data_IF_041338745477
#
_entry.id   IF_041338745477
#
_cell.length_a   1.000
_cell.length_b   1.000
_cell.length_c   1.000
_cell.angle_alpha   90.00
_cell.angle_beta   90.00
_cell.angle_gamma   90.00
#
_symmetry.space_group_name_H-M   'P 1'
#
loop_
_entity.id
_entity.type
_entity.pdbx_description
1 polymer ?
#
# COMPACT_ATOMS: atom_id res chain seq x y z
N UNK A 1 -8.11 17.65 -10.09
CA UNK A 1 -7.12 16.61 -10.30
C UNK A 1 -6.23 15.80 -9.81
N UNK A 2 -5.96 14.66 -9.74
CA UNK A 2 -5.40 14.27 -8.08
C UNK A 2 -3.58 14.01 -8.37
N UNK A 3 -2.93 14.42 -7.47
CA UNK A 3 -1.46 14.59 -8.16
C UNK A 3 -0.57 13.39 -6.65
N UNK A 4 0.13 12.96 -7.41
CA UNK A 4 1.17 11.57 -6.77
C UNK A 4 2.33 12.61 -6.06
N UNK A 5 3.26 12.75 -4.95
CA UNK A 5 4.13 13.31 -4.99
C UNK A 5 4.89 12.59 -3.70
N UNK A 6 6.45 12.66 -3.60
CA UNK A 6 7.01 11.82 -2.72
C UNK A 6 6.57 12.89 -1.66
N UNK A 7 6.79 12.34 -0.06
CA UNK A 7 6.63 12.55 0.93
C UNK A 7 7.50 13.37 1.16
N UNK A 8 7.71 14.69 2.10
CA UNK A 8 8.42 15.52 2.92
C UNK A 8 8.79 15.18 4.41
N UNK A 9 9.41 15.50 5.01
CA UNK A 9 9.51 15.34 6.69
C UNK A 9 8.61 16.21 7.07
N UNK A 10 8.38 17.30 6.36
CA UNK A 10 7.08 18.04 6.98
C UNK A 10 5.34 17.18 7.14
N UNK A 11 5.40 16.02 6.17
CA UNK A 11 4.39 15.32 5.92
C UNK A 11 4.53 14.38 7.04
N UNK A 12 4.81 14.48 7.96
CA UNK A 12 5.13 13.58 8.34
C UNK A 12 3.80 12.92 9.82
N UNK A 13 3.31 14.13 10.29
CA UNK A 13 2.29 13.94 10.90
C UNK A 13 1.24 13.89 9.98
N UNK A 14 0.70 14.41 8.76
CA UNK A 14 -0.46 13.56 7.90
C UNK A 14 -0.35 11.86 7.78
N UNK A 15 1.24 11.56 7.26
CA UNK A 15 1.43 10.12 6.68
C UNK A 15 0.68 9.44 8.31
N UNK A 16 1.01 9.45 9.13
CA UNK A 16 1.00 9.05 10.75
C UNK A 16 -0.74 8.97 10.84
N UNK A 17 -0.99 10.06 10.86
CA UNK A 17 -2.55 10.35 10.64
C UNK A 17 -3.38 9.37 9.96
N UNK A 18 -2.95 9.18 8.42
CA UNK A 18 -3.89 8.84 7.34
C UNK A 18 -3.54 7.11 7.86
N UNK A 19 -2.49 6.82 7.99
CA UNK A 19 -1.96 5.36 8.08
C UNK A 19 -3.03 4.77 9.39
N UNK A 20 -2.90 5.58 10.65
CA UNK A 20 -3.67 4.79 11.52
C UNK A 20 -5.16 4.91 11.25
N UNK A 21 -5.71 6.09 10.96
CA UNK A 21 -7.18 5.99 10.63
C UNK A 21 -7.37 5.07 9.46
N UNK A 22 -6.88 4.85 8.86
CA UNK A 22 -6.78 3.61 7.85
C UNK A 22 -7.23 1.90 7.98
N UNK A 23 -6.16 1.88 8.91
CA UNK A 23 -5.48 0.52 9.54
C UNK A 23 -7.02 0.31 10.52
N UNK A 24 -6.55 1.32 11.58
CA UNK A 24 -7.83 1.30 12.51
C UNK A 24 -8.99 0.76 12.57
N UNK A 25 -9.79 1.35 11.66
CA UNK A 25 -11.37 1.77 11.24
C UNK A 25 -11.25 0.54 10.22
N UNK A 26 -10.46 -0.36 9.01
CA UNK A 26 -10.31 -1.52 8.51
C UNK A 26 -10.72 -2.87 9.34
N UNK A 27 -9.41 -2.73 10.37
CA UNK A 27 -8.95 -3.49 10.69
C UNK A 27 -9.51 -4.20 12.01
N UNK A 28 -9.69 -3.06 13.41
CA UNK A 28 -10.35 -3.56 14.21
C UNK A 28 -11.54 -4.19 14.29
N UNK A 29 -12.39 -4.35 13.02
CA UNK A 29 -13.50 -5.05 12.59
C UNK A 29 -13.38 -6.34 12.64
N UNK A 30 -12.41 -6.42 11.97
CA UNK A 30 -12.37 -7.41 11.47
C UNK A 30 -11.50 -8.22 12.19
N UNK A 31 -9.86 -7.82 12.46
CA UNK A 31 -8.89 -9.08 13.11
C UNK A 31 -8.95 -8.80 14.57
N UNK A 32 -9.48 -7.12 14.64
CA UNK A 32 -9.59 -6.88 16.62
C UNK A 32 -8.19 -6.76 17.15
N UNK A 33 -7.12 -6.39 16.06
CA UNK A 33 -5.89 -6.60 16.25
C UNK A 33 -5.50 -4.64 15.48
N UNK A 34 -4.23 -4.18 15.74
CA UNK A 34 -3.65 -2.96 15.63
C UNK A 34 -2.85 -3.34 14.13
N UNK A 35 -2.82 -3.45 12.71
CA UNK A 35 -1.48 -3.60 12.32
C UNK A 35 0.11 -2.59 12.72
N UNK A 36 0.57 -3.42 11.95
CA UNK A 36 2.01 -2.63 12.01
C UNK A 36 2.15 -1.27 11.44
N UNK A 37 1.31 -1.08 10.34
CA UNK A 37 1.38 0.31 9.51
C UNK A 37 0.77 1.21 10.39
N UNK A 38 0.01 1.21 10.85
CA UNK A 38 -0.77 2.15 12.21
C UNK A 38 -0.13 2.86 13.00
N UNK A 39 0.63 1.86 13.09
CA UNK A 39 1.11 2.47 14.36
C UNK A 39 2.67 2.69 14.40
N UNK A 40 3.52 2.47 12.92
CA UNK A 40 4.50 2.60 12.61
C UNK A 40 5.49 3.93 13.11
N UNK A 41 6.89 3.84 12.70
CA UNK A 41 7.03 5.67 12.87
C UNK A 41 7.65 5.35 11.37
N UNK A 42 7.28 6.79 10.77
CA UNK A 42 7.42 7.10 9.13
C UNK A 42 8.23 7.67 8.69
N UNK A 43 9.32 8.00 9.76
CA UNK A 43 10.32 9.40 9.39
C UNK A 43 11.19 8.46 8.50
N UNK A 44 11.97 7.45 9.11
CA UNK A 44 12.74 6.93 8.62
C UNK A 44 12.68 6.34 6.82
N UNK A 45 11.03 6.19 6.95
CA UNK A 45 10.36 5.55 5.50
C UNK A 45 11.01 6.80 4.60
N UNK A 46 10.11 8.15 5.45
CA UNK A 46 10.22 9.25 4.34
C UNK A 46 11.64 9.53 4.21
N UNK A 47 12.39 9.71 4.75
CA UNK A 47 14.17 9.92 4.67
C UNK A 47 14.41 9.11 3.15
N UNK A 48 13.75 7.99 3.53
CA UNK A 48 14.54 6.97 2.17
C UNK A 48 13.64 7.31 1.21
N UNK A 49 12.55 7.88 1.50
CA UNK A 49 12.33 8.17 0.08
C UNK A 49 10.74 7.59 -0.38
N UNK A 50 10.55 6.56 0.17
CA UNK A 50 9.52 5.50 0.61
C UNK A 50 8.17 5.67 0.51
N UNK A 51 7.60 6.49 0.68
CA UNK A 51 6.65 7.16 1.07
C UNK A 51 5.75 8.26 0.19
N UNK A 52 5.23 7.68 -0.55
CA UNK A 52 3.74 8.68 -2.01
C UNK A 52 2.74 8.75 -1.31
N UNK A 53 2.20 10.62 -1.89
CA UNK A 53 0.87 11.05 -1.07
C UNK A 53 -0.14 11.67 -2.66
N UNK A 54 -1.27 11.14 -2.20
CA UNK A 54 -1.61 11.60 -3.03
C UNK A 54 -2.95 12.59 -2.71
N UNK A 55 -2.58 13.98 -3.54
CA UNK A 55 -3.52 14.92 -2.96
C UNK A 55 -4.23 15.32 -4.11
N UNK A 56 -5.43 15.94 -3.72
CA UNK A 56 -6.62 16.90 -4.40
C UNK A 56 -7.09 18.16 -3.61
N UNK A 57 -6.54 19.31 -4.61
CA UNK A 57 -7.24 20.38 -3.63
C UNK A 57 -6.01 21.01 -2.50
N UNK A 58 -4.58 20.66 -2.81
CA UNK A 58 -3.80 20.43 -1.64
C UNK A 58 -3.82 19.68 -0.41
N UNK A 59 -5.15 18.91 -0.21
CA UNK A 59 -5.64 18.04 0.75
C UNK A 59 -4.89 16.88 0.07
N UNK A 60 -4.33 15.94 1.29
CA UNK A 60 -3.73 14.57 1.49
C UNK A 60 -4.75 13.86 1.46
N UNK A 61 -5.05 12.73 0.97
CA UNK A 61 -5.70 11.84 0.70
C UNK A 61 -5.78 10.68 0.82
N UNK A 62 -4.46 10.24 0.45
CA UNK A 62 -3.64 8.71 0.39
C UNK A 62 -2.88 8.88 0.77
N UNK A 63 -1.77 7.33 0.91
CA UNK A 63 -0.42 7.08 0.37
C UNK A 63 -0.67 5.74 0.53
N UNK A 64 0.81 5.48 -0.61
CA UNK A 64 1.07 4.67 -0.68
C UNK A 64 2.92 4.52 -0.30
N UNK A 65 3.31 3.63 0.53
CA UNK A 65 4.63 2.46 0.92
C UNK A 65 5.25 2.17 0.13
N UNK A 66 5.96 2.42 -0.74
CA UNK A 66 6.97 1.22 -1.29
C UNK A 66 8.59 1.18 -1.19
N UNK A 67 8.94 -0.25 -0.77
CA UNK A 67 10.29 -0.59 -0.75
C UNK A 67 10.78 -0.82 -1.99
N UNK A 68 11.74 -0.85 -2.56
CA UNK A 68 12.24 -1.74 -3.58
C UNK A 68 12.86 -2.51 -3.18
N UNK A 69 12.70 -4.17 -3.74
CA UNK A 69 13.58 -5.02 -3.51
C UNK A 69 14.63 -5.66 -4.62
N UNK A 70 15.28 -6.51 -4.73
CA UNK A 70 16.42 -6.84 -5.81
C UNK A 70 15.41 -7.25 -7.05
N UNK A 71 14.52 -8.10 -7.01
CA UNK A 71 13.09 -8.56 -7.99
C UNK A 71 11.86 -7.80 -7.99
N UNK A 72 11.73 -7.46 -7.29
CA UNK A 72 10.41 -6.97 -7.25
C UNK A 72 9.98 -5.37 -5.88
N UNK A 73 9.19 -4.81 -6.68
CA UNK A 73 8.74 -3.55 -5.54
C UNK A 73 7.35 -4.12 -4.77
N UNK A 74 7.89 -4.09 -3.18
CA UNK A 74 7.31 -4.23 -2.25
C UNK A 74 6.11 -2.97 -2.08
N UNK A 75 4.91 -3.32 -1.78
CA UNK A 75 3.67 -2.21 -1.50
C UNK A 75 3.45 -2.27 -0.18
N UNK A 76 4.33 -1.89 0.96
CA UNK A 76 4.70 -2.02 1.80
C UNK A 76 2.90 -1.75 2.84
N UNK A 77 2.36 -0.40 2.32
CA UNK A 77 1.15 0.02 2.75
C UNK A 77 0.56 0.96 1.64
N UNK A 78 -0.49 0.54 1.86
CA UNK A 78 -2.26 1.51 1.03
C UNK A 78 -2.40 2.21 1.86
N UNK A 79 -3.24 3.20 2.07
CA UNK A 79 -4.14 3.50 2.94
C UNK A 79 -4.62 5.03 2.42
N UNK A 80 -6.00 4.96 2.29
CA UNK A 80 -6.82 5.88 2.21
C UNK A 80 -7.50 6.73 3.23
N UNK A 81 -7.36 7.77 3.01
CA UNK A 81 -8.53 8.85 4.55
C UNK A 81 -10.05 7.95 4.55
N UNK A 82 -10.34 8.03 5.44
CA UNK A 82 -11.50 7.43 5.28
C UNK A 82 -12.35 8.28 4.59
N UNK A 83 -12.74 9.55 4.85
CA UNK A 83 -13.19 10.13 4.02
C UNK A 83 -13.03 10.12 2.44
N UNK A 84 -12.16 10.03 2.27
CA UNK A 84 -11.94 9.99 0.96
C UNK A 84 -12.18 8.42 -0.05
N UNK A 85 -12.61 7.64 0.78
CA UNK A 85 -12.70 6.34 0.13
C UNK A 85 -14.14 6.06 -0.47
N UNK A 86 -14.02 4.95 -1.34
CA UNK A 86 -14.66 4.50 -2.25
C UNK A 86 -14.88 5.91 -4.05
N UNK A 87 -13.90 5.71 -3.83
CA UNK A 87 -13.09 6.81 -4.93
C UNK A 87 -12.13 6.77 -6.11
N UNK A 88 -11.76 5.18 -6.13
CA UNK A 88 -10.68 4.50 -6.77
C UNK A 88 -9.54 5.29 -6.47
N UNK A 89 -9.14 5.83 -5.22
CA UNK A 89 -7.65 5.78 -4.78
C UNK A 89 -6.73 4.94 -4.26
N UNK A 90 -7.11 4.11 -3.96
CA UNK A 90 -6.53 2.54 -3.48
C UNK A 90 -5.85 2.19 -4.89
N UNK A 91 -7.29 1.84 -5.97
CA UNK A 91 -6.32 1.56 -7.61
C UNK A 91 -5.47 2.51 -7.93
N UNK A 92 -5.87 3.50 -8.05
CA UNK A 92 -4.62 4.86 -8.57
C UNK A 92 -3.63 4.88 -7.63
N UNK A 93 -3.35 4.71 -6.44
CA UNK A 93 -2.37 3.82 -5.80
C UNK A 93 -1.16 2.95 -6.34
N UNK A 94 -2.04 1.88 -6.05
CA UNK A 94 -1.69 0.70 -6.89
C UNK A 94 -1.04 0.68 -8.48
N UNK A 95 -1.97 1.55 -8.87
CA UNK A 95 -1.53 1.90 -10.45
C UNK A 95 0.07 2.26 -10.50
N UNK A 96 -0.25 3.15 -10.01
CA UNK A 96 0.97 4.12 -9.86
C UNK A 96 2.85 3.79 -9.11
N UNK A 97 2.19 2.29 -7.82
CA UNK A 97 3.16 1.78 -8.03
C UNK A 97 3.57 0.74 -9.08
N UNK A 98 2.60 0.27 -9.76
CA UNK A 98 2.88 -0.30 -11.07
C UNK A 98 4.50 0.58 -12.17
N UNK A 99 3.87 1.97 -11.77
CA UNK A 99 4.70 2.86 -13.04
C UNK A 99 5.91 2.88 -12.16
N UNK A 100 5.87 2.66 -10.68
CA UNK A 100 6.88 3.12 -10.58
C UNK A 100 8.46 1.60 -10.15
N UNK A 101 7.35 0.40 -10.65
CA UNK A 101 8.57 -0.88 -10.77
C UNK A 101 9.10 -1.01 -11.85
N UNK A 102 8.26 -0.28 -13.39
CA UNK A 102 8.72 -0.09 -14.63
C UNK A 102 9.73 0.94 -14.74
N UNK A 103 9.48 1.97 -14.06
CA UNK A 103 10.88 3.13 -13.97
C UNK A 103 12.22 2.44 -13.55
N UNK A 104 11.42 1.41 -11.96
CA UNK A 104 13.06 1.21 -11.41
C UNK A 104 13.64 -0.38 -11.87
N UNK A 105 13.21 -0.40 -13.73
CA UNK A 105 13.43 -1.79 -14.06
C UNK A 105 13.19 -3.04 -13.72
N UNK A 106 12.14 -3.10 -12.50
CA UNK A 106 11.32 -4.14 -11.57
C UNK A 106 10.42 -4.64 -12.45
N UNK A 107 9.66 -6.18 -12.64
CA UNK A 107 8.70 -6.14 -13.27
C UNK A 107 7.42 -7.02 -12.50
N UNK A 108 7.78 -6.66 -11.41
CA UNK A 108 6.87 -7.34 -10.20
C UNK A 108 6.46 -6.38 -9.65
N UNK A 109 5.04 -5.76 -9.06
CA UNK A 109 5.20 -5.45 -7.86
C UNK A 109 4.20 -6.45 -6.49
N UNK A 110 4.50 -6.83 -5.53
CA UNK A 110 4.19 -7.73 -4.19
C UNK A 110 3.56 -7.00 -3.23
N UNK A 111 2.53 -7.83 -2.73
CA UNK A 111 2.26 -7.19 -1.70
C UNK A 111 1.09 -8.28 -0.89
N UNK A 112 0.87 -7.93 0.63
CA UNK A 112 0.65 -9.07 1.45
C UNK A 112 -0.36 -8.32 2.26
N UNK A 113 -1.16 -9.03 3.14
CA UNK A 113 -2.14 -8.34 3.86
C UNK A 113 -3.16 -9.56 4.52
N UNK A 114 -3.51 -9.67 4.92
CA UNK A 114 -4.46 -10.41 6.36
C UNK A 114 -5.04 -11.73 5.44
N UNK A 115 -5.68 -13.19 5.55
CA UNK A 115 -6.54 -13.60 4.41
C UNK A 115 -7.54 -13.46 5.24
N UNK A 116 -7.62 -12.76 6.39
CA UNK A 116 -9.32 -12.31 6.96
C UNK A 116 -10.02 -10.94 6.53
N UNK A 117 -8.85 -10.61 5.59
CA UNK A 117 -9.35 -8.96 4.94
C UNK A 117 -9.84 -9.32 3.62
N UNK A 118 -10.67 -10.12 3.60
CA UNK A 118 -11.38 -10.27 2.01
C UNK A 118 -11.66 -9.24 1.30
N UNK A 119 -12.04 -8.02 1.33
CA UNK A 119 -12.10 -6.60 0.95
C UNK A 119 -11.12 -6.33 0.29
N UNK A 120 -9.71 -6.72 0.90
CA UNK A 120 -8.45 -6.10 0.13
C UNK A 120 -8.10 -7.22 -0.79
N UNK A 121 -7.89 -8.81 -0.62
CA UNK A 121 -7.99 -9.70 -1.56
C UNK A 121 -8.54 -9.25 -2.97
N UNK A 122 -10.04 -8.59 -2.34
CA UNK A 122 -10.91 -8.44 -4.03
C UNK A 122 -10.55 -7.08 -4.62
N UNK A 123 -9.83 -6.61 -3.64
CA UNK A 123 -9.32 -5.51 -4.45
C UNK A 123 -8.30 -5.80 -5.22
N UNK A 124 -7.21 -5.98 -4.77
CA UNK A 124 -5.95 -6.49 -5.21
C UNK A 124 -6.03 -7.60 -6.41
N UNK A 125 -6.63 -8.26 -6.32
CA UNK A 125 -7.20 -8.96 -7.50
C UNK A 125 -8.13 -8.12 -8.98
N UNK A 126 -8.71 -7.57 -8.24
CA UNK A 126 -9.60 -6.87 -9.80
C UNK A 126 -8.41 -5.64 -9.92
N UNK A 127 -7.17 -5.40 -9.27
CA UNK A 127 -6.12 -4.79 -9.97
C UNK A 127 -5.29 -5.74 -10.76
N UNK A 128 -5.09 -6.83 -10.76
CA UNK A 128 -4.29 -7.42 -11.53
C UNK A 128 -3.34 -8.61 -10.32
N UNK A 129 -3.68 -8.32 -9.04
CA UNK A 129 -2.63 -9.32 -8.27
C UNK A 129 -3.23 -10.73 -8.44
N UNK A 130 -2.25 -11.14 -7.87
CA UNK A 130 -2.95 -13.09 -7.95
C UNK A 130 -1.97 -13.32 -6.78
N UNK A 131 -2.79 -14.75 -6.41
CA UNK A 131 -2.14 -14.99 -5.01
C UNK A 131 -0.77 -15.86 -5.11
N UNK A 132 0.21 -16.09 -4.73
CA UNK A 132 1.68 -16.54 -4.77
C UNK A 132 1.65 -17.28 -3.82
N UNK A 133 0.94 -17.06 -2.25
CA UNK A 133 1.59 -17.75 -1.79
C UNK A 133 0.31 -17.54 -0.12
N UNK A 134 0.61 -18.74 1.06
CA UNK A 134 0.26 -17.94 1.96
C UNK A 134 1.29 -18.33 3.23
N UNK A 135 1.42 -17.67 4.59
CA UNK A 135 2.28 -17.66 5.46
C UNK A 135 1.95 -17.38 6.70
N UNK A 136 2.04 -17.77 7.77
CA UNK A 136 2.13 -17.94 9.45
C UNK A 136 1.82 -16.45 9.55
N UNK A 137 1.26 -15.05 10.65
CA UNK A 137 1.63 -14.35 10.53
C UNK A 137 3.19 -14.47 11.71
N UNK A 138 4.22 -13.72 11.12
CA UNK A 138 5.73 -13.57 11.92
C UNK A 138 5.09 -13.35 13.56
N UNK A 139 4.09 -12.51 13.85
CA UNK A 139 3.66 -12.05 15.69
C UNK A 139 2.72 -12.51 16.22
N UNK A 140 1.50 -13.45 14.88
CA UNK A 140 0.32 -13.68 16.06
C UNK A 140 0.04 -15.09 15.70
N UNK A 141 -0.32 -15.64 16.11
CA UNK A 141 -0.45 -17.32 16.48
C UNK A 141 -1.93 -17.55 15.65
N UNK A 142 -1.99 -18.52 15.05
CA UNK A 142 -3.42 -19.22 14.09
C UNK A 142 -3.62 -17.69 13.56
N UNK A 143 -3.05 -16.29 13.07
CA UNK A 143 -2.99 -15.66 12.17
C UNK A 143 -2.65 -16.01 10.50
N UNK A 144 -3.19 -15.77 9.44
CA UNK A 144 -2.13 -16.06 8.52
C UNK A 144 -2.03 -15.06 6.87
N UNK A 145 -1.10 -14.43 6.29
CA UNK A 145 -1.19 -13.42 5.41
C UNK A 145 -1.32 -14.16 4.08
N UNK A 146 -1.82 -13.45 3.31
CA UNK A 146 -1.85 -14.16 1.53
C UNK A 146 -0.78 -13.33 0.61
N UNK A 147 -0.01 -13.25 0.29
CA UNK A 147 0.98 -12.77 -0.74
C UNK A 147 0.76 -12.81 -1.69
N UNK A 148 0.98 -11.67 -2.53
CA UNK A 148 -0.01 -11.54 -3.83
C UNK A 148 1.26 -10.68 -4.54
N UNK A 149 0.95 -10.97 -5.64
CA UNK A 149 2.20 -10.80 -7.21
C UNK A 149 1.26 -10.09 -8.43
N UNK A 150 2.23 -9.02 -8.71
CA UNK A 150 1.60 -8.53 -9.76
C UNK A 150 2.88 -8.09 -10.78
N UNK A 151 2.88 -9.12 -12.44
CA UNK A 151 3.40 -9.29 -13.02
C UNK A 151 3.34 -8.20 -14.23
N UNK A 152 4.15 -6.70 -14.25
CA UNK A 152 3.83 -5.97 -15.40
C UNK A 152 4.38 -6.37 -16.62
N UNK A 153 3.06 -5.64 -17.57
CA UNK A 153 3.40 -6.08 -19.03
C UNK A 153 5.02 -5.34 -19.59
N UNK A 154 5.49 -6.51 -20.83
CA UNK A 154 6.19 -5.58 -21.14
C UNK A 154 6.32 -4.58 -22.45
N UNK A 155 5.44 -4.84 -22.56
CA UNK A 155 4.87 -3.95 -23.47
C UNK A 155 4.58 -2.21 -23.93
N UNK A 156 4.89 -1.97 -22.48
CA UNK A 156 5.46 -0.32 -22.50
C UNK A 156 6.41 -0.16 -23.75
N UNK A 157 6.83 -1.48 -23.82
CA UNK A 157 7.59 -1.19 -24.86
C UNK A 157 7.18 -1.19 -25.87
N UNK A 158 6.47 -1.04 -26.55
CA UNK A 158 6.30 -1.33 -27.38
C UNK A 158 6.27 -0.38 -28.34
#
# INVERSE_FOLDING_TARGET
>A
MTAIRRAEPSDLATVQRISADAYISAYAAVIGAVPKPASEDYEPRIARGEVWLTEQDGVTQGLVVLEPKADHLLVYSVAVAPEAQRRGLGRALLDFAGERAALLGLREVRLYTNVRMEANVRLYGSCGFVEIGRRAHPSRAGEFLVDMAKTLSRSGRT
#
